data_IF_753095377506
#
_entry.id   IF_753095377506
#
_cell.length_a   1.000
_cell.length_b   1.000
_cell.length_c   1.000
_cell.angle_alpha   90.00
_cell.angle_beta   90.00
_cell.angle_gamma   90.00
#
_symmetry.space_group_name_H-M   'P 1'
#
loop_
_entity.id
_entity.type
_entity.pdbx_description
1 polymer ?
#
# COMPACT_ATOMS: atom_id res chain seq x y z
N UNK A 1 25.27 -9.77 -72.96
CA UNK A 1 24.15 -9.50 -74.14
C UNK A 1 22.95 -9.69 -73.43
N UNK A 2 22.28 -8.25 -74.02
CA UNK A 2 20.40 -8.12 -74.27
C UNK A 2 19.66 -8.95 -72.79
N UNK A 3 18.69 -7.80 -72.23
CA UNK A 3 18.34 -6.56 -72.09
C UNK A 3 16.70 -7.25 -73.22
N UNK A 4 15.55 -6.47 -72.88
CA UNK A 4 14.34 -5.80 -73.65
C UNK A 4 12.94 -6.41 -73.06
N UNK A 5 12.61 -6.16 -71.90
CA UNK A 5 11.80 -4.55 -72.01
C UNK A 5 9.78 -5.09 -71.97
N UNK A 6 9.27 -4.61 -72.01
CA UNK A 6 7.34 -4.31 -71.73
C UNK A 6 6.70 -3.92 -70.32
N UNK A 7 6.47 -2.92 -69.51
CA UNK A 7 5.85 -1.59 -70.54
C UNK A 7 4.29 -2.26 -70.67
N UNK A 8 3.59 -1.33 -69.92
CA UNK A 8 2.98 -0.17 -69.45
C UNK A 8 1.80 0.02 -69.27
N UNK A 9 1.86 1.21 -68.02
CA UNK A 9 -0.19 1.69 -67.67
C UNK A 9 -0.89 1.17 -66.42
N UNK A 10 -0.50 2.23 -65.64
CA UNK A 10 -1.06 3.34 -65.74
C UNK A 10 -1.85 3.94 -65.28
N UNK A 11 -2.70 4.12 -63.84
CA UNK A 11 -3.60 4.67 -63.43
C UNK A 11 -3.28 5.62 -62.04
N UNK A 12 -3.24 6.77 -62.40
CA UNK A 12 -3.01 7.72 -60.99
C UNK A 12 -3.99 8.06 -59.76
N UNK A 13 -3.50 8.50 -58.80
CA UNK A 13 -3.71 9.36 -58.08
C UNK A 13 -2.75 10.28 -57.29
N UNK A 14 -2.49 11.64 -57.13
CA UNK A 14 -1.57 12.40 -56.75
C UNK A 14 -1.92 12.83 -55.09
N UNK A 15 -0.74 12.85 -54.18
CA UNK A 15 -1.41 14.14 -52.99
C UNK A 15 0.28 14.45 -53.36
N UNK A 16 0.82 15.29 -53.22
CA UNK A 16 1.54 16.40 -52.81
C UNK A 16 2.82 16.24 -51.80
N UNK A 17 4.17 16.15 -52.00
CA UNK A 17 5.19 16.16 -51.35
C UNK A 17 5.68 17.61 -51.45
N UNK A 18 5.70 18.92 -50.20
CA UNK A 18 6.42 19.68 -50.10
C UNK A 18 7.37 19.63 -49.38
N UNK A 19 8.68 19.85 -50.49
CA UNK A 19 9.85 20.75 -49.93
C UNK A 19 9.86 21.78 -49.64
N UNK A 20 10.34 22.34 -48.60
CA UNK A 20 10.56 23.31 -48.22
C UNK A 20 12.34 23.48 -47.23
N UNK A 21 13.02 24.59 -48.07
CA UNK A 21 13.88 24.36 -48.32
C UNK A 21 14.78 24.72 -46.50
N UNK A 22 16.53 24.73 -46.00
CA UNK A 22 16.74 24.83 -44.81
C UNK A 22 17.54 26.67 -45.57
N UNK A 23 17.16 27.57 -44.99
CA UNK A 23 18.21 28.82 -45.35
C UNK A 23 18.68 28.95 -43.95
N UNK A 24 20.01 29.52 -43.54
CA UNK A 24 20.62 29.84 -42.02
C UNK A 24 20.67 31.40 -42.55
N UNK A 25 20.30 31.64 -41.12
CA UNK A 25 20.59 33.68 -40.92
C UNK A 25 20.88 33.55 -39.33
N UNK A 26 22.17 34.33 -39.07
CA UNK A 26 23.07 35.54 -38.39
C UNK A 26 21.95 35.87 -37.00
N UNK A 27 22.84 35.74 -35.94
CA UNK A 27 22.90 36.71 -34.82
C UNK A 27 22.23 38.03 -34.95
N UNK A 28 22.06 38.33 -33.78
CA UNK A 28 21.51 39.17 -32.99
C UNK A 28 20.68 39.84 -32.22
N UNK A 29 20.49 40.18 -31.34
CA UNK A 29 18.68 40.48 -30.90
C UNK A 29 18.72 40.13 -28.97
N UNK A 30 19.54 40.30 -28.34
CA UNK A 30 19.21 40.67 -27.01
C UNK A 30 17.60 41.32 -26.54
N UNK A 31 16.27 40.21 -25.89
CA UNK A 31 15.24 41.33 -25.43
C UNK A 31 15.29 40.83 -24.01
N UNK A 32 14.78 42.10 -23.40
CA UNK A 32 14.92 41.83 -22.01
C UNK A 32 13.25 41.24 -21.40
N UNK A 33 13.70 40.00 -20.54
CA UNK A 33 12.70 39.21 -19.96
C UNK A 33 11.46 40.89 -19.34
N UNK A 34 10.03 40.74 -19.94
CA UNK A 34 8.89 41.24 -19.61
C UNK A 34 8.63 39.72 -18.02
N UNK A 35 8.66 40.61 -16.88
CA UNK A 35 8.24 40.36 -15.80
C UNK A 35 6.16 39.89 -15.92
N UNK A 36 5.94 38.93 -15.86
CA UNK A 36 4.35 38.77 -15.42
C UNK A 36 4.45 38.83 -14.39
N UNK A 37 3.91 40.06 -13.99
CA UNK A 37 3.08 40.46 -12.44
C UNK A 37 2.24 39.70 -12.27
N UNK A 38 2.03 38.85 -10.96
CA UNK A 38 0.32 37.96 -11.30
C UNK A 38 0.18 38.82 -9.86
N UNK A 39 -0.75 39.09 -10.10
CA UNK A 39 -1.94 39.93 -9.01
C UNK A 39 -2.16 38.89 -7.74
N UNK A 40 -1.22 39.35 -6.36
CA UNK A 40 -1.37 39.07 -4.93
C UNK A 40 -2.80 39.56 -4.66
N UNK A 41 -3.72 39.15 -4.60
CA UNK A 41 -4.75 39.17 -3.15
C UNK A 41 -6.12 38.66 -3.46
N UNK A 42 -6.41 37.58 -2.94
CA UNK A 42 -7.66 37.00 -2.31
C UNK A 42 -7.56 36.61 -0.94
N UNK A 43 -8.61 37.58 -0.37
CA UNK A 43 -8.49 37.37 1.18
C UNK A 43 -9.19 36.40 1.27
N UNK A 44 -8.96 35.46 2.09
CA UNK A 44 -9.36 34.48 2.87
C UNK A 44 -9.83 34.62 3.81
N UNK A 45 -11.58 35.16 3.92
CA UNK A 45 -11.93 35.20 5.69
C UNK A 45 -12.00 34.16 6.16
N UNK A 46 -10.87 33.70 7.54
CA UNK A 46 -10.70 32.48 8.36
C UNK A 46 -11.79 33.12 9.77
N UNK A 47 -12.54 32.94 10.28
CA UNK A 47 -13.47 32.58 11.33
C UNK A 47 -12.42 31.93 12.50
N UNK A 48 -11.88 33.11 13.05
CA UNK A 48 -11.18 32.51 14.35
C UNK A 48 -12.11 32.94 15.67
N UNK A 49 -12.31 31.91 16.41
CA UNK A 49 -12.94 32.13 17.80
C UNK A 49 -11.57 31.77 18.62
N UNK A 50 -11.50 33.31 19.97
CA UNK A 50 -10.43 33.55 20.19
C UNK A 50 -11.28 32.80 21.76
N UNK A 51 -10.15 32.39 22.46
CA UNK A 51 -10.17 31.95 23.66
C UNK A 51 -9.24 32.84 24.54
N UNK A 52 -9.71 33.98 25.35
CA UNK A 52 -9.43 34.82 26.15
C UNK A 52 -9.23 33.86 27.57
N UNK A 53 -7.98 33.94 28.13
CA UNK A 53 -7.87 33.58 29.68
C UNK A 53 -7.30 34.85 30.30
N UNK A 54 -8.54 34.94 31.20
CA UNK A 54 -8.19 35.65 33.01
C UNK A 54 -8.66 34.64 33.75
N UNK A 55 -8.76 33.92 35.07
CA UNK A 55 -8.50 34.71 36.39
C UNK A 55 -9.78 34.39 37.22
N UNK A 56 -9.78 34.02 38.13
CA UNK A 56 -10.33 34.61 39.65
C UNK A 56 -11.37 33.88 40.38
N UNK A 57 -10.99 32.83 41.33
CA UNK A 57 -11.51 33.12 42.52
C UNK A 57 -13.39 33.82 42.32
N UNK A 58 -14.11 32.97 42.98
CA UNK A 58 -14.36 33.46 44.21
C UNK A 58 -15.46 31.86 44.48
N UNK A 59 -14.95 31.55 46.03
CA UNK A 59 -15.90 30.69 46.74
C UNK A 59 -17.39 31.27 47.34
N UNK A 60 -18.71 30.87 46.87
CA UNK A 60 -19.56 31.55 47.75
C UNK A 60 -20.16 30.48 48.15
N UNK A 61 -19.97 30.13 49.30
CA UNK A 61 -21.06 29.08 50.44
C UNK A 61 -22.74 30.24 50.42
N UNK A 62 -23.08 29.04 49.52
CA UNK A 62 -24.85 29.65 49.91
C UNK A 62 -25.83 28.26 50.54
N UNK A 63 -25.37 28.74 51.88
CA UNK A 63 -26.30 28.65 52.78
C UNK A 63 -27.68 27.64 52.43
N UNK A 64 -27.68 26.06 53.49
CA UNK A 64 -28.90 25.67 54.16
C UNK A 64 -30.25 26.82 54.04
N UNK A 65 -30.70 26.77 53.45
CA UNK A 65 -32.32 26.44 53.70
C UNK A 65 -33.28 25.79 54.34
N UNK A 66 -33.75 26.00 55.84
CA UNK A 66 -34.39 25.40 56.73
C UNK A 66 -35.71 24.48 56.02
N UNK A 67 -36.18 23.76 56.35
CA UNK A 67 -37.17 23.09 55.93
C UNK A 67 -38.73 23.49 56.34
N UNK A 68 -39.72 23.44 55.72
CA UNK A 68 -40.62 23.60 55.84
C UNK A 68 -41.43 22.60 57.14
N UNK A 69 -42.11 23.13 57.70
CA UNK A 69 -42.89 22.34 58.75
C UNK A 69 -43.91 20.83 58.30
N UNK A 70 -43.31 19.72 59.12
CA UNK A 70 -44.44 18.45 59.46
C UNK A 70 -46.08 18.51 59.14
N UNK A 71 -46.20 17.94 57.96
CA UNK A 71 -47.72 17.60 58.16
C UNK A 71 -47.90 16.01 58.32
N UNK A 72 -49.16 15.76 58.76
CA UNK A 72 -48.89 14.52 58.99
C UNK A 72 -48.62 12.76 58.46
N UNK A 73 -48.32 12.35 58.83
CA UNK A 73 -47.74 11.01 58.09
C UNK A 73 -48.82 10.48 57.52
N UNK A 74 -48.85 10.52 56.34
CA UNK A 74 -49.96 9.87 55.32
C UNK A 74 -49.31 8.68 54.85
N UNK A 75 -49.30 7.10 55.81
CA UNK A 75 -48.71 5.89 55.63
C UNK A 75 -48.55 5.52 53.95
N UNK A 76 -47.55 6.07 53.30
CA UNK A 76 -47.53 5.07 52.21
C UNK A 76 -47.91 3.55 51.75
N UNK A 77 -48.80 3.45 51.92
CA UNK A 77 -49.75 2.18 51.73
C UNK A 77 -48.78 1.29 50.33
N UNK A 78 -47.97 1.08 50.15
CA UNK A 78 -47.11 -0.10 48.93
C UNK A 78 -48.01 -0.06 47.85
N UNK A 79 -47.59 1.06 46.80
CA UNK A 79 -47.38 0.69 45.37
C UNK A 79 -46.00 -0.46 44.91
N UNK A 80 -45.85 -1.43 46.11
CA UNK A 80 -44.83 -2.09 45.96
C UNK A 80 -45.26 -3.20 45.10
N UNK A 81 -46.41 -3.62 45.29
CA UNK A 81 -46.84 -5.07 44.58
C UNK A 81 -47.76 -4.80 43.56
N UNK A 82 -47.79 -3.76 42.75
CA UNK A 82 -47.98 -3.74 41.82
C UNK A 82 -47.14 -3.70 40.72
N UNK A 83 -45.73 -3.57 40.91
CA UNK A 83 -44.84 -3.64 40.32
C UNK A 83 -44.39 -5.27 40.06
N UNK A 84 -44.92 -5.88 40.39
CA UNK A 84 -44.29 -7.79 40.96
C UNK A 84 -44.79 -8.46 39.76
N UNK A 85 -45.80 -8.02 38.10
CA UNK A 85 -45.93 -9.37 37.36
C UNK A 85 -46.39 -8.78 35.95
N UNK A 86 -46.22 -6.86 35.93
CA UNK A 86 -45.64 -6.38 34.41
C UNK A 86 -44.17 -6.87 34.11
N UNK A 87 -43.20 -6.77 34.99
CA UNK A 87 -42.06 -7.21 34.86
C UNK A 87 -41.78 -8.69 34.86
N UNK A 88 -42.84 -9.21 35.00
CA UNK A 88 -42.50 -11.08 34.81
C UNK A 88 -42.58 -12.03 33.98
N UNK A 89 -43.25 -11.25 32.29
CA UNK A 89 -43.44 -11.51 31.65
C UNK A 89 -42.11 -11.28 30.23
N UNK A 90 -41.34 -10.17 30.50
CA UNK A 90 -40.13 -9.59 29.61
C UNK A 90 -39.45 -8.66 30.30
N UNK A 91 -39.22 -8.85 32.03
CA UNK A 91 -38.50 -7.71 32.39
C UNK A 91 -37.07 -8.24 33.03
N UNK A 92 -36.26 -7.59 32.80
CA UNK A 92 -34.91 -7.37 33.05
C UNK A 92 -34.06 -8.98 32.33
N UNK A 93 -34.35 -10.17 32.64
CA UNK A 93 -33.98 -11.11 31.35
C UNK A 93 -34.01 -11.52 30.30
N UNK A 94 -35.36 -10.89 29.27
CA UNK A 94 -35.62 -9.98 28.12
C UNK A 94 -34.54 -9.16 27.54
N UNK A 95 -34.67 -8.20 28.49
CA UNK A 95 -33.30 -7.35 28.06
C UNK A 95 -32.47 -7.38 28.21
N UNK A 96 -31.42 -8.29 28.89
CA UNK A 96 -30.16 -9.00 29.18
C UNK A 96 -30.12 -9.73 28.17
N UNK A 97 -31.40 -10.60 27.58
CA UNK A 97 -30.95 -11.05 25.98
C UNK A 97 -30.66 -10.56 24.92
N UNK A 98 -31.72 -9.45 24.87
CA UNK A 98 -31.68 -8.37 23.25
C UNK A 98 -30.34 -7.38 23.87
N UNK A 99 -29.84 -7.08 24.72
CA UNK A 99 -28.55 -6.44 25.07
C UNK A 99 -27.18 -7.31 24.49
N UNK A 100 -27.70 -8.86 25.10
CA UNK A 100 -26.46 -9.69 24.93
C UNK A 100 -26.40 -9.57 22.95
N UNK A 101 -27.67 -10.22 22.47
CA UNK A 101 -27.78 -10.20 21.03
C UNK A 101 -27.46 -8.90 20.44
N UNK A 102 -27.57 -7.90 20.97
CA UNK A 102 -26.83 -6.20 20.48
C UNK A 102 -25.31 -5.95 20.63
N UNK A 103 -25.09 -6.77 21.60
CA UNK A 103 -23.46 -6.87 21.68
C UNK A 103 -22.40 -7.71 21.64
N UNK A 104 -23.23 -9.16 20.76
CA UNK A 104 -22.95 -9.94 19.95
C UNK A 104 -22.63 -9.90 18.41
N UNK A 105 -24.19 -9.23 18.18
CA UNK A 105 -24.11 -9.09 16.91
C UNK A 105 -23.07 -8.31 16.33
N UNK A 106 -22.52 -6.84 16.74
CA UNK A 106 -21.64 -5.91 16.74
C UNK A 106 -20.01 -6.52 16.90
N UNK A 107 -19.88 -7.71 17.61
CA UNK A 107 -18.87 -8.33 18.12
C UNK A 107 -18.55 -9.41 17.01
N UNK A 108 -19.90 -10.16 16.40
CA UNK A 108 -19.55 -11.11 15.22
C UNK A 108 -18.59 -11.09 13.92
N UNK A 109 -18.83 -9.76 13.64
CA UNK A 109 -18.43 -9.46 12.61
C UNK A 109 -16.30 -9.22 12.63
N UNK A 110 -15.88 -8.55 14.01
CA UNK A 110 -15.00 -8.26 14.19
C UNK A 110 -14.05 -9.33 14.88
N UNK A 111 -14.78 -10.66 14.70
CA UNK A 111 -14.19 -11.90 15.35
C UNK A 111 -13.31 -12.24 14.21
N UNK A 112 -14.07 -12.35 13.23
CA UNK A 112 -13.55 -12.70 12.30
C UNK A 112 -12.41 -13.14 11.55
N UNK A 113 -11.52 -11.71 11.52
CA UNK A 113 -10.45 -11.36 10.77
C UNK A 113 -9.62 -11.78 12.06
N UNK A 114 -10.04 -11.71 13.23
CA UNK A 114 -8.94 -11.74 14.07
C UNK A 114 -8.30 -13.25 14.06
N UNK A 115 -9.12 -14.36 13.95
CA UNK A 115 -8.94 -15.48 14.03
C UNK A 115 -7.70 -16.01 12.62
N UNK A 116 -7.75 -15.38 11.63
CA UNK A 116 -7.57 -15.94 10.43
C UNK A 116 -5.98 -14.97 10.93
N UNK A 117 -5.88 -13.95 10.83
CA UNK A 117 -4.32 -13.48 11.14
C UNK A 117 -3.65 -14.26 12.27
N UNK A 118 -4.59 -15.26 13.50
CA UNK A 118 -3.69 -15.70 14.31
C UNK A 118 -3.23 -17.36 13.29
N UNK A 119 -4.18 -17.37 12.95
CA UNK A 119 -4.19 -19.06 11.61
C UNK A 119 -2.54 -19.18 10.77
N UNK A 120 -2.67 -17.64 10.50
CA UNK A 120 -1.45 -17.31 9.48
C UNK A 120 0.20 -17.01 9.92
N UNK A 121 0.11 -16.66 11.46
CA UNK A 121 1.33 -16.31 12.40
C UNK A 121 1.02 -18.13 12.80
N UNK A 122 0.30 -18.72 12.92
CA UNK A 122 0.70 -20.32 13.83
C UNK A 122 1.20 -21.06 12.68
N UNK A 123 0.64 -20.81 11.05
CA UNK A 123 1.27 -22.00 10.27
C UNK A 123 2.80 -21.22 9.65
N UNK A 124 3.16 -20.25 10.30
CA UNK A 124 4.46 -19.18 9.58
C UNK A 124 5.53 -20.65 10.34
N UNK A 125 6.54 -21.33 9.43
CA UNK A 125 7.43 -21.95 10.16
C UNK A 125 9.06 -21.05 9.73
N UNK A 126 9.82 -21.01 10.98
CA UNK A 126 10.83 -20.56 10.55
C UNK A 126 12.00 -21.57 10.39
N UNK A 127 13.06 -21.32 9.37
CA UNK A 127 13.83 -22.17 9.14
C UNK A 127 14.96 -21.90 10.26
N UNK A 128 15.99 -23.07 10.33
CA UNK A 128 16.95 -22.47 11.83
C UNK A 128 17.79 -21.79 11.13
N UNK A 129 18.45 -20.96 11.72
CA UNK A 129 19.65 -20.05 11.27
C UNK A 129 20.85 -20.89 10.86
N UNK A 130 21.23 -20.55 9.68
CA UNK A 130 22.36 -22.27 9.59
C UNK A 130 21.97 -23.35 8.81
N UNK A 131 20.55 -23.51 8.67
CA UNK A 131 20.18 -24.59 7.41
C UNK A 131 19.22 -24.18 6.31
N UNK A 132 20.17 -23.28 5.74
CA UNK A 132 19.39 -22.68 4.74
C UNK A 132 19.43 -23.54 3.02
N UNK A 133 18.28 -24.88 3.06
CA UNK A 133 18.29 -25.28 1.87
C UNK A 133 17.87 -24.89 0.42
N UNK A 134 19.31 -24.04 0.04
CA UNK A 134 19.15 -24.18 -1.92
C UNK A 134 18.42 -24.84 -2.39
N UNK A 135 17.35 -24.65 -2.88
CA UNK A 135 16.56 -24.86 -3.91
C UNK A 135 17.19 -24.88 -5.44
N UNK A 136 17.36 -25.39 -6.21
CA UNK A 136 17.61 -24.91 -7.79
C UNK A 136 16.65 -25.65 -9.07
N UNK A 137 15.95 -24.33 -9.31
CA UNK A 137 15.27 -24.37 -10.51
C UNK A 137 15.54 -24.70 -11.90
N UNK A 138 14.73 -25.59 -12.91
CA UNK A 138 15.25 -25.75 -13.65
C UNK A 138 16.06 -24.84 -15.10
N UNK A 139 15.93 -23.67 -14.50
CA UNK A 139 15.70 -22.38 -15.17
C UNK A 139 17.11 -21.58 -14.37
N UNK A 140 18.08 -22.41 -13.44
CA UNK A 140 19.04 -21.81 -12.86
C UNK A 140 18.62 -21.16 -11.82
N UNK A 141 17.16 -20.51 -11.55
CA UNK A 141 17.03 -19.72 -10.48
C UNK A 141 17.15 -20.49 -9.51
N UNK A 142 17.71 -19.87 -8.06
CA UNK A 142 18.34 -20.50 -6.64
C UNK A 142 17.37 -20.05 -5.73
N UNK A 143 16.92 -20.20 -4.81
CA UNK A 143 16.36 -20.03 -3.49
C UNK A 143 16.55 -20.76 -2.59
N UNK A 144 16.30 -19.44 -1.27
CA UNK A 144 16.55 -20.61 0.02
C UNK A 144 15.49 -19.90 0.95
N UNK A 145 14.33 -20.32 1.26
CA UNK A 145 13.44 -20.35 2.64
C UNK A 145 14.01 -20.04 4.20
N UNK A 146 14.02 -18.60 4.57
CA UNK A 146 14.19 -18.01 5.71
C UNK A 146 13.44 -18.31 6.80
N UNK A 147 12.02 -18.39 5.96
CA UNK A 147 10.54 -18.30 6.56
C UNK A 147 9.57 -18.77 5.35
N UNK A 148 8.94 -19.48 6.19
CA UNK A 148 7.93 -20.38 5.07
C UNK A 148 6.40 -19.52 5.73
N UNK A 149 6.51 -18.93 4.73
CA UNK A 149 4.59 -17.95 5.29
C UNK A 149 3.22 -19.13 5.25
N UNK A 150 2.46 -19.02 6.33
CA UNK A 150 1.05 -19.62 6.54
C UNK A 150 0.32 -18.99 5.91
N UNK A 151 0.47 -17.73 5.06
CA UNK A 151 -0.62 -16.79 4.51
C UNK A 151 -1.09 -17.36 3.33
N UNK A 152 -2.36 -16.32 2.53
CA UNK A 152 -2.38 -16.36 0.87
C UNK A 152 -1.44 -16.19 0.30
N UNK A 153 -1.57 -17.32 -0.77
CA UNK A 153 -0.36 -17.83 -1.92
C UNK A 153 -0.56 -16.65 -2.99
N UNK A 154 0.63 -16.60 -3.75
CA UNK A 154 0.82 -15.38 -4.18
C UNK A 154 -0.40 -16.15 -6.13
N UNK A 155 -0.78 -15.58 -6.26
CA UNK A 155 -1.82 -15.31 -7.76
C UNK A 155 -1.80 -14.09 -8.47
N UNK A 156 -2.13 -14.95 -9.98
CA UNK A 156 -2.17 -13.63 -11.34
C UNK A 156 -3.22 -12.56 -10.75
N UNK A 157 -2.56 -11.75 -11.44
CA UNK A 157 -3.82 -10.73 -10.68
C UNK A 157 -3.81 -9.93 -9.45
N UNK A 158 -2.94 -10.65 -8.34
CA UNK A 158 -3.67 -9.90 -7.12
C UNK A 158 -2.51 -8.96 -6.92
N UNK A 159 -2.76 -8.08 -5.69
CA UNK A 159 -1.90 -6.90 -5.84
C UNK A 159 -0.66 -7.41 -4.23
N UNK A 160 0.57 -7.43 -4.64
CA UNK A 160 1.78 -8.14 -3.71
C UNK A 160 1.94 -6.74 -2.88
N UNK A 161 2.37 -6.68 -1.56
CA UNK A 161 3.00 -5.86 -0.85
C UNK A 161 4.83 -7.07 -0.40
N UNK A 162 5.50 -6.22 -1.28
CA UNK A 162 6.86 -6.22 -0.86
C UNK A 162 7.98 -5.40 -0.72
N UNK A 163 8.45 -6.24 0.65
CA UNK A 163 9.49 -5.61 0.88
C UNK A 163 10.88 -6.25 0.55
N UNK A 164 11.89 -6.06 0.16
CA UNK A 164 13.11 -6.57 -0.20
C UNK A 164 14.69 -5.54 -0.25
N UNK A 165 15.51 -6.21 -0.09
CA UNK A 165 16.72 -6.04 -0.48
C UNK A 165 17.35 -6.69 -1.82
N UNK A 166 17.76 -5.83 -2.68
CA UNK A 166 18.53 -6.25 -3.61
C UNK A 166 19.74 -5.98 -3.81
N UNK A 167 21.17 -6.89 -4.02
CA UNK A 167 22.39 -6.73 -4.74
C UNK A 167 23.05 -7.17 -6.23
N UNK A 168 24.09 -6.72 -6.48
CA UNK A 168 23.88 -7.41 -7.98
C UNK A 168 25.31 -7.36 -7.70
N UNK A 169 26.37 -8.54 -7.72
CA UNK A 169 27.75 -8.98 -7.72
C UNK A 169 27.66 -8.24 -6.04
N UNK A 170 27.36 -8.74 -4.86
CA UNK A 170 27.34 -8.15 -3.90
C UNK A 170 27.40 -6.56 -3.30
N UNK A 171 27.32 -5.68 -4.30
CA UNK A 171 26.86 -4.51 -4.48
C UNK A 171 25.29 -4.08 -4.05
N UNK A 172 24.93 -3.68 -3.32
CA UNK A 172 23.31 -2.98 -3.11
C UNK A 172 23.56 -1.87 -3.78
N UNK A 173 22.20 -2.22 -4.95
CA UNK A 173 21.68 -0.98 -5.33
C UNK A 173 20.32 -1.07 -5.05
N UNK A 174 19.25 -1.17 -4.30
CA UNK A 174 17.89 -0.94 -3.60
C UNK A 174 17.43 -1.65 -2.30
N UNK A 175 17.32 -1.31 -0.84
CA UNK A 175 16.67 -1.64 0.15
C UNK A 175 15.47 -0.72 0.43
N UNK A 176 14.65 -1.72 0.34
CA UNK A 176 12.95 -1.53 0.38
C UNK A 176 13.04 -1.40 2.24
N UNK A 177 13.94 -1.90 2.70
CA UNK A 177 13.03 -2.10 4.38
C UNK A 177 14.21 -0.78 5.10
N UNK A 178 15.37 -0.91 4.80
CA UNK A 178 15.89 0.68 5.04
C UNK A 178 14.91 1.46 4.81
N UNK A 179 14.72 2.17 3.95
CA UNK A 179 13.75 2.80 3.08
C UNK A 179 12.15 2.65 4.07
N UNK A 180 11.62 1.74 4.70
CA UNK A 180 10.90 1.87 5.12
C UNK A 180 9.23 2.20 4.39
N UNK A 181 9.76 1.82 3.15
CA UNK A 181 8.24 1.73 1.90
C UNK A 181 8.33 0.77 0.96
N UNK A 182 7.41 -0.28 1.58
CA UNK A 182 7.37 -1.55 0.64
C UNK A 182 6.78 -1.09 -0.76
N UNK A 183 7.45 -2.09 -1.80
CA UNK A 183 6.92 -1.84 -3.35
C UNK A 183 5.65 -2.60 -3.02
N UNK A 184 4.59 -2.13 -4.01
CA UNK A 184 3.40 -2.48 -4.51
C UNK A 184 2.88 -2.81 -6.15
N UNK A 185 2.95 -3.44 -6.03
CA UNK A 185 2.68 -4.48 -7.65
C UNK A 185 1.77 -5.35 -8.04
N UNK A 186 1.31 -5.00 -9.59
CA UNK A 186 0.45 -6.53 -9.47
C UNK A 186 0.79 -7.84 -9.86
N UNK A 187 0.82 -8.71 -9.88
CA UNK A 187 1.40 -9.90 -10.04
C UNK A 187 1.03 -10.68 -11.15
N UNK A 188 2.13 -10.84 -12.43
CA UNK A 188 1.53 -11.31 -13.42
C UNK A 188 1.42 -9.85 -14.69
N UNK A 189 2.02 -8.80 -13.91
CA UNK A 189 1.87 -7.49 -15.14
C UNK A 189 3.06 -7.50 -14.96
N UNK A 190 3.69 -6.65 -16.88
CA UNK A 190 5.24 -6.50 -17.29
C UNK A 190 4.82 -4.82 -17.81
N UNK A 191 5.73 -3.99 -17.83
CA UNK A 191 7.08 -4.17 -17.67
C UNK A 191 7.23 -4.49 -15.47
N UNK A 192 8.24 -5.06 -15.39
CA UNK A 192 8.60 -5.24 -14.20
C UNK A 192 8.65 -3.75 -13.13
N UNK A 193 8.33 -3.43 -12.07
CA UNK A 193 9.04 -1.52 -11.12
C UNK A 193 9.45 -1.97 -10.32
N UNK A 194 10.52 -1.16 -10.14
CA UNK A 194 11.17 -1.18 -9.03
C UNK A 194 12.42 -1.86 -9.39
N UNK A 195 13.07 -2.36 -9.54
CA UNK A 195 14.39 -3.06 -10.34
C UNK A 195 14.01 -4.49 -9.47
N UNK A 196 12.70 -4.72 -9.72
CA UNK A 196 12.09 -6.36 -9.83
C UNK A 196 12.79 -6.78 -10.90
N UNK A 197 12.42 -8.33 -11.21
CA UNK A 197 12.65 -8.95 -12.48
C UNK A 197 11.99 -10.21 -12.69
N UNK A 198 12.19 -11.09 -13.55
CA UNK A 198 11.78 -11.96 -14.18
C UNK A 198 11.66 -13.48 -13.00
N UNK A 199 13.06 -13.46 -12.64
CA UNK A 199 13.45 -14.51 -11.58
C UNK A 199 12.78 -14.25 -10.28
N UNK A 200 12.53 -13.29 -10.07
CA UNK A 200 12.09 -12.37 -8.24
C UNK A 200 10.17 -13.41 -9.05
N UNK A 201 9.75 -13.10 -9.44
CA UNK A 201 8.20 -12.57 -10.07
C UNK A 201 8.11 -14.53 -9.87
N UNK A 202 9.11 -15.51 -10.27
CA UNK A 202 9.16 -17.04 -10.36
C UNK A 202 9.24 -17.54 -8.82
N UNK A 203 10.33 -16.63 -8.39
CA UNK A 203 10.48 -16.82 -7.13
C UNK A 203 9.40 -16.69 -5.90
N UNK A 204 8.35 -15.65 -6.57
CA UNK A 204 7.34 -15.54 -5.71
C UNK A 204 6.32 -16.31 -6.02
N UNK A 205 5.73 -16.78 -6.89
CA UNK A 205 5.38 -17.81 -7.20
C UNK A 205 4.68 -18.85 -6.60
N UNK A 206 5.84 -19.43 -5.91
CA UNK A 206 5.57 -20.67 -4.48
C UNK A 206 5.84 -20.31 -3.32
N UNK A 207 5.89 -18.78 -2.95
CA UNK A 207 5.77 -18.05 -1.86
C UNK A 207 4.01 -17.73 -1.13
N UNK A 208 4.42 -17.39 0.32
CA UNK A 208 2.74 -17.50 0.53
C UNK A 208 3.38 -15.91 1.80
N UNK A 209 2.08 -15.65 1.89
CA UNK A 209 2.16 -14.47 2.83
C UNK A 209 2.63 -14.55 3.60
N UNK A 210 3.58 -13.56 4.71
CA UNK A 210 4.83 -13.82 5.82
C UNK A 210 5.78 -14.53 6.04
N UNK A 211 6.08 -14.90 4.01
CA UNK A 211 7.15 -15.52 3.84
C UNK A 211 8.48 -14.57 4.06
N UNK A 212 9.44 -15.30 4.41
CA UNK A 212 10.98 -14.74 3.84
C UNK A 212 12.25 -15.43 2.77
N UNK A 213 12.47 -14.91 1.75
CA UNK A 213 13.43 -15.91 0.72
C UNK A 213 14.58 -15.15 0.77
N UNK A 214 15.45 -15.77 0.32
CA UNK A 214 16.49 -15.49 -0.06
C UNK A 214 16.90 -16.04 -1.44
N UNK A 215 16.88 -15.54 -2.79
CA UNK A 215 16.58 -15.77 -4.08
C UNK A 215 18.09 -15.25 -4.67
N UNK A 216 18.56 -16.09 -5.25
CA UNK A 216 19.54 -15.78 -6.29
C UNK A 216 18.95 -15.90 -7.94
N UNK A 217 19.28 -14.70 -8.56
CA UNK A 217 19.11 -14.55 -9.94
C UNK A 217 19.99 -14.33 -10.81
N UNK A 218 20.63 -15.52 -12.07
CA UNK A 218 21.12 -15.66 -13.05
C UNK A 218 20.73 -14.36 -13.83
N UNK A 219 21.93 -13.84 -14.59
CA UNK A 219 21.66 -13.13 -15.33
C UNK A 219 20.67 -12.94 -16.13
N UNK A 220 20.44 -14.46 -17.09
CA UNK A 220 19.27 -14.36 -17.89
C UNK A 220 18.01 -14.32 -17.92
N UNK A 221 17.40 -14.04 -15.97
CA UNK A 221 16.11 -14.12 -15.63
C UNK A 221 16.17 -12.49 -14.72
N UNK A 222 17.11 -11.57 -15.41
CA UNK A 222 17.55 -10.38 -14.59
C UNK A 222 17.28 -9.72 -15.36
N UNK A 223 18.23 -8.62 -15.48
CA UNK A 223 18.72 -7.54 -16.93
C UNK A 223 19.69 -7.86 -17.42
N UNK A 224 20.30 -9.44 -18.00
CA UNK A 224 20.81 -9.44 -19.44
C UNK A 224 22.33 -9.53 -19.34
N UNK A 225 22.66 -9.13 -20.61
CA UNK A 225 24.05 -8.92 -20.43
C UNK A 225 24.16 -7.09 -21.01
N UNK A 226 23.28 -6.87 -21.02
CA UNK A 226 23.25 -5.06 -20.92
C UNK A 226 23.04 -4.56 -19.94
N UNK A 227 22.72 -4.79 -18.91
CA UNK A 227 22.34 -4.88 -17.55
C UNK A 227 21.32 -3.25 -17.31
N UNK A 228 21.28 -2.64 -16.28
CA UNK A 228 20.74 -1.41 -16.41
C UNK A 228 20.76 -0.02 -15.07
N UNK A 229 20.55 0.95 -15.00
CA UNK A 229 20.61 1.97 -14.32
C UNK A 229 19.20 2.19 -14.03
N UNK A 230 18.77 1.98 -12.72
CA UNK A 230 18.15 2.77 -12.13
C UNK A 230 17.91 3.95 -11.75
N UNK A 231 17.03 5.08 -12.04
CA UNK A 231 17.26 6.29 -12.01
C UNK A 231 15.89 6.28 -10.69
N UNK A 232 16.12 7.63 -10.12
CA UNK A 232 15.63 8.55 -9.06
C UNK A 232 14.24 8.23 -9.96
N UNK A 233 12.93 8.07 -8.84
CA UNK A 233 11.64 8.51 -9.52
C UNK A 233 11.01 9.53 -8.52
N UNK A 234 9.78 10.53 -8.57
CA UNK A 234 9.30 11.05 -7.82
C UNK A 234 9.07 10.82 -6.63
N UNK A 235 8.08 9.22 -6.42
CA UNK A 235 8.20 8.83 -5.15
C UNK A 235 9.51 8.18 -4.12
N UNK A 236 10.55 8.00 -4.91
CA UNK A 236 11.42 6.95 -4.59
C UNK A 236 12.93 8.17 -5.18
N UNK A 237 12.95 9.15 -4.25
CA UNK A 237 14.60 10.12 -4.88
C UNK A 237 15.63 9.59 -4.60
N UNK A 238 15.84 9.08 -3.74
CA UNK A 238 17.14 8.12 -2.91
C UNK A 238 17.66 6.99 -3.77
N UNK A 239 16.42 6.21 -5.12
CA UNK A 239 16.77 5.16 -6.01
C UNK A 239 17.94 5.33 -7.04
N UNK A 240 19.50 5.04 -6.55
CA UNK A 240 20.12 5.09 -7.78
C UNK A 240 20.59 4.07 -7.43
N UNK A 241 21.15 3.48 -8.80
CA UNK A 241 21.64 1.73 -9.00
C UNK A 241 22.59 1.87 -10.11
N UNK A 242 23.26 1.35 -10.19
CA UNK A 242 23.92 0.29 -11.65
C UNK A 242 23.97 -1.07 -11.64
N UNK A 243 23.30 -1.66 -12.47
CA UNK A 243 23.05 -2.45 -12.47
C UNK A 243 24.39 -3.23 -13.47
N UNK A 244 25.62 -3.94 -13.54
CA UNK A 244 26.52 -4.33 -14.47
C UNK A 244 25.89 -5.57 -14.90
N UNK A 245 26.34 -5.35 -16.56
CA UNK A 245 26.24 -6.14 -17.70
C UNK A 245 26.29 -7.42 -17.42
N UNK A 246 25.48 -8.71 -17.12
CA UNK A 246 25.31 -10.19 -17.17
C UNK A 246 25.54 -10.14 -15.35
N UNK A 247 25.15 -9.13 -14.92
CA UNK A 247 25.81 -9.77 -13.19
C UNK A 247 24.69 -10.78 -12.87
N UNK A 248 25.21 -11.31 -11.51
CA UNK A 248 24.03 -12.29 -10.45
C UNK A 248 23.40 -11.20 -10.09
N UNK A 249 22.10 -11.24 -9.84
CA UNK A 249 21.88 -10.69 -8.81
C UNK A 249 20.89 -11.38 -7.41
N UNK A 250 21.34 -10.63 -6.21
CA UNK A 250 20.68 -11.81 -5.52
C UNK A 250 19.65 -11.04 -4.53
N UNK A 251 18.60 -11.15 -3.81
CA UNK A 251 17.58 -11.18 -3.29
C UNK A 251 16.93 -11.28 -2.05
N UNK A 252 16.70 -10.59 -1.24
CA UNK A 252 16.26 -10.81 -0.08
C UNK A 252 14.92 -10.67 0.25
N UNK A 253 13.94 -11.66 -0.40
CA UNK A 253 12.20 -10.90 0.16
C UNK A 253 11.50 -11.22 1.23
N UNK A 254 10.72 -10.33 1.73
CA UNK A 254 9.74 -10.14 2.25
C UNK A 254 9.01 -9.86 2.00
N UNK A 255 7.75 -11.01 1.98
CA UNK A 255 6.13 -10.66 1.25
C UNK A 255 5.37 -10.44 2.55
N UNK A 256 5.03 -9.03 2.37
CA UNK A 256 4.36 -8.42 3.53
C UNK A 256 2.57 -9.10 3.13
N UNK A 257 2.13 -8.87 2.13
CA UNK A 257 1.04 -8.78 2.19
C UNK A 257 0.19 -9.89 0.77
N UNK A 258 -0.61 -10.38 0.60
CA UNK A 258 -1.53 -10.32 -0.78
C UNK A 258 -2.61 -10.53 -0.45
N UNK A 259 -3.32 -9.55 -1.47
CA UNK A 259 -4.40 -9.31 -1.80
C UNK A 259 -5.22 -8.82 -2.96
N UNK A 260 -6.60 -9.25 -3.03
CA UNK A 260 -7.17 -8.99 -4.07
C UNK A 260 -7.36 -7.67 -4.49
N UNK A 261 -7.31 -7.22 -5.98
CA UNK A 261 -7.23 -5.64 -6.74
C UNK A 261 -7.98 -4.99 -6.29
N UNK A 262 -8.88 -3.62 -5.69
CA UNK A 262 -10.13 -2.91 -6.00
C UNK A 262 -10.75 -3.45 -7.62
N UNK A 263 -12.33 -4.03 -7.90
CA UNK A 263 -12.36 -3.31 -9.39
C UNK A 263 -13.18 -2.39 -9.58
#
# INVERSE_FOLDING_TARGET
>A
MSAVFGSLNDICCPCHARHLQVHPVGSSGRRPLRHVQFPTKLKRKVCRASNDTETGLEVEERKEASPPRRGPKRQADSTDWIASNLTRRFGLAGGLVWLGILTFGVVSEQIKTRLEDSAERKNTQEVREGEEKYVTAANGLRYADKRIGGGTPVNQGMLVILNYRATANGKEFEDTMKRGKPIVFRYGTHPFTGGLCRGVEEALATMRTGGVRKVIVPPELGFGSQGTVLRPTEHVPTKQGIIPPGATLEYELDLVRVSIPPS
#
